data_IF_039565375075
#
_entry.id   IF_039565375075
#
_cell.length_a   1.000
_cell.length_b   1.000
_cell.length_c   1.000
_cell.angle_alpha   90.00
_cell.angle_beta   90.00
_cell.angle_gamma   90.00
#
_symmetry.space_group_name_H-M   'P 1'
#
loop_
_entity.id
_entity.type
_entity.pdbx_description
1 polymer ?
#
# COMPACT_ATOMS: atom_id res chain seq x y z
N UNK A 1 -27.62 14.27 -16.28
CA UNK A 1 -26.77 14.21 -17.24
C UNK A 1 -26.41 13.15 -16.32
N UNK A 2 -26.67 12.09 -16.53
CA UNK A 2 -25.63 11.24 -15.51
C UNK A 2 -23.58 10.91 -15.62
N UNK A 3 -23.17 11.01 -14.29
CA UNK A 3 -21.78 11.08 -14.81
C UNK A 3 -21.31 9.69 -14.60
N UNK A 4 -20.68 9.45 -15.98
CA UNK A 4 -19.60 8.58 -16.66
C UNK A 4 -18.24 8.29 -16.26
N UNK A 5 -18.17 7.23 -15.20
CA UNK A 5 -17.33 7.04 -14.35
C UNK A 5 -16.07 6.17 -15.50
N UNK A 6 -16.51 5.60 -16.19
CA UNK A 6 -15.48 4.87 -17.23
C UNK A 6 -14.93 5.61 -18.28
N UNK A 7 -15.79 6.47 -18.50
CA UNK A 7 -15.25 7.51 -19.83
C UNK A 7 -14.07 8.51 -18.88
N UNK A 8 -14.22 8.90 -17.57
CA UNK A 8 -13.25 9.51 -16.65
C UNK A 8 -11.86 9.16 -16.73
N UNK A 9 -12.28 7.88 -16.27
CA UNK A 9 -10.92 7.23 -15.88
C UNK A 9 -10.11 6.46 -17.20
N UNK A 10 -10.90 6.58 -17.94
CA UNK A 10 -10.31 6.30 -19.37
C UNK A 10 -9.25 7.90 -19.72
N UNK A 11 -9.54 8.62 -19.38
CA UNK A 11 -9.20 9.76 -20.11
C UNK A 11 -7.74 10.16 -19.33
N UNK A 12 -7.14 9.65 -18.03
CA UNK A 12 -5.66 9.42 -17.54
C UNK A 12 -6.00 11.02 -17.08
N UNK A 13 -6.18 11.22 -16.56
CA UNK A 13 -6.11 12.86 -15.76
C UNK A 13 -4.39 12.71 -14.67
N UNK A 14 -4.07 13.91 -15.47
CA UNK A 14 -2.61 13.22 -14.58
C UNK A 14 -2.92 14.44 -13.30
N UNK A 15 -2.01 14.13 -12.28
CA UNK A 15 -2.31 14.76 -11.10
C UNK A 15 -0.75 15.43 -10.56
N UNK A 16 -0.12 16.72 -10.14
CA UNK A 16 0.77 16.74 -9.34
C UNK A 16 0.68 16.47 -8.03
N UNK A 17 0.46 15.78 -7.16
CA UNK A 17 0.57 15.02 -6.14
C UNK A 17 1.27 15.95 -4.95
N UNK A 18 2.47 16.24 -5.55
CA UNK A 18 2.85 17.48 -4.27
C UNK A 18 2.28 18.57 -4.13
N UNK A 19 1.66 19.12 -5.34
CA UNK A 19 0.96 20.59 -5.31
C UNK A 19 -0.26 20.68 -4.53
N UNK A 20 -0.79 19.63 -5.02
CA UNK A 20 -2.74 18.66 -4.75
C UNK A 20 -2.73 18.77 -3.51
N UNK A 21 -1.95 17.65 -2.87
CA UNK A 21 -1.93 16.98 -1.84
C UNK A 21 -0.66 17.19 -0.66
N UNK A 22 0.80 17.93 -1.20
CA UNK A 22 1.46 18.16 -0.24
C UNK A 22 2.22 17.10 0.00
N UNK A 23 2.92 16.89 1.58
CA UNK A 23 3.50 15.90 2.07
C UNK A 23 2.58 14.52 2.31
N UNK A 24 2.53 13.43 2.01
CA UNK A 24 1.66 12.13 2.62
C UNK A 24 3.01 11.59 3.70
N UNK A 25 1.58 11.34 4.68
CA UNK A 25 2.14 10.15 5.68
C UNK A 25 1.45 8.86 5.60
N UNK A 26 2.53 7.78 5.46
CA UNK A 26 2.05 6.09 5.19
C UNK A 26 1.13 5.98 6.59
N UNK A 27 -0.30 5.83 6.47
CA UNK A 27 -1.07 4.95 7.11
C UNK A 27 -1.08 3.59 7.45
N UNK A 28 -0.72 2.84 6.52
CA UNK A 28 -1.08 1.48 5.95
C UNK A 28 -1.09 0.85 4.15
N UNK A 29 -1.21 -0.20 4.15
CA UNK A 29 -1.81 -0.94 3.33
C UNK A 29 -3.38 -1.53 3.43
N UNK A 30 -3.91 -1.17 2.54
CA UNK A 30 -5.21 -2.39 2.33
C UNK A 30 -4.91 -3.71 1.25
N UNK A 31 -5.11 -4.76 2.26
CA UNK A 31 -4.54 -6.03 1.44
C UNK A 31 -6.35 -6.67 0.97
N UNK A 32 -6.00 -7.45 -0.24
CA UNK A 32 -6.98 -8.39 -0.28
C UNK A 32 -6.24 -9.80 -0.68
N UNK A 33 -7.01 -11.13 -0.86
CA UNK A 33 -6.09 -11.81 -1.26
C UNK A 33 -6.76 -12.72 -2.28
N UNK A 34 -5.71 -13.54 -2.82
CA UNK A 34 -6.22 -14.11 -4.07
C UNK A 34 -5.54 -15.87 -4.16
N UNK A 35 -6.15 -16.65 -4.92
CA UNK A 35 -5.31 -18.03 -5.09
C UNK A 35 -4.42 -17.94 -6.35
N UNK A 36 -3.13 -17.80 -5.72
CA UNK A 36 -1.79 -18.59 -6.60
C UNK A 36 -1.46 -20.43 -6.44
N UNK A 37 -1.40 -20.82 -7.60
CA UNK A 37 -1.27 -22.36 -7.50
C UNK A 37 -2.11 -22.92 -6.34
N UNK A 38 -2.99 -22.51 -5.89
CA UNK A 38 -3.60 -23.51 -4.77
C UNK A 38 -3.73 -22.59 -3.29
N UNK A 39 -2.66 -22.32 -3.64
CA UNK A 39 -2.42 -21.08 -1.38
C UNK A 39 -3.13 -19.61 -2.18
N UNK A 40 -3.63 -18.86 -1.14
CA UNK A 40 -4.14 -18.12 -0.55
C UNK A 40 -2.76 -16.86 -0.71
N UNK A 41 -2.91 -16.34 -0.97
CA UNK A 41 -1.67 -15.05 -1.58
C UNK A 41 -2.15 -13.62 -1.32
N UNK A 42 -1.39 -13.17 -0.17
CA UNK A 42 -2.25 -11.77 0.06
C UNK A 42 -1.57 -10.57 -0.43
N UNK A 43 -1.98 -9.61 -1.21
CA UNK A 43 -1.94 -8.92 -2.03
C UNK A 43 -2.44 -7.03 -1.57
N UNK A 44 -0.81 -6.07 -1.64
CA UNK A 44 -1.79 -4.79 -1.73
C UNK A 44 -2.45 -4.58 -2.50
N UNK A 45 -3.78 -4.04 -2.32
CA UNK A 45 -4.75 -3.26 -3.50
C UNK A 45 -4.47 -1.28 -3.25
N UNK A 46 -4.44 -1.26 -2.15
CA UNK A 46 -4.17 0.19 -1.68
C UNK A 46 -3.21 1.06 -0.44
N UNK A 47 -2.42 1.90 -0.93
CA UNK A 47 -1.64 2.27 0.26
C UNK A 47 -2.69 3.59 0.66
N UNK A 48 -3.04 3.40 2.21
CA UNK A 48 -3.42 4.72 2.76
C UNK A 48 -2.71 5.47 3.57
N UNK A 49 -2.47 6.64 2.93
CA UNK A 49 -1.87 8.01 3.23
C UNK A 49 -2.63 9.44 3.50
N UNK A 50 -2.11 9.96 4.74
CA UNK A 50 -2.85 11.11 5.21
C UNK A 50 -1.78 12.30 4.16
N UNK A 51 -3.01 13.47 3.75
CA UNK A 51 -2.66 14.57 3.33
C UNK A 51 -2.50 15.84 4.25
N UNK A 52 -1.34 16.37 4.30
CA UNK A 52 -1.29 17.32 5.38
C UNK A 52 -2.09 18.73 4.64
N UNK A 53 -2.15 18.80 3.43
CA UNK A 53 -2.29 20.06 2.80
C UNK A 53 -4.19 19.80 2.38
N UNK A 54 -4.81 18.41 2.12
CA UNK A 54 -6.15 18.12 2.54
C UNK A 54 -6.39 18.00 3.72
N UNK A 55 -5.68 17.79 4.76
CA UNK A 55 -5.97 17.21 6.35
C UNK A 55 -6.91 16.12 6.03
N UNK A 56 -6.61 15.73 5.16
CA UNK A 56 -7.69 14.13 5.07
C UNK A 56 -6.87 13.13 4.84
N UNK A 57 -7.52 11.71 5.06
CA UNK A 57 -6.89 10.05 4.26
C UNK A 57 -6.96 9.80 3.42
N UNK A 58 -5.99 9.76 2.01
CA UNK A 58 -6.47 9.35 0.84
C UNK A 58 -5.68 7.90 0.58
N UNK A 59 -6.83 7.46 -0.39
CA UNK A 59 -6.50 5.83 -1.08
C UNK A 59 -5.30 6.12 -2.19
N UNK A 60 -4.63 5.22 -2.16
CA UNK A 60 -3.75 5.55 -3.50
C UNK A 60 -3.98 3.82 -3.87
N UNK A 61 -4.55 3.76 -5.31
CA UNK A 61 -4.60 2.87 -5.85
C UNK A 61 -3.37 2.20 -6.59
N UNK A 62 -2.65 0.86 -6.01
CA UNK A 62 -1.69 0.38 -6.31
C UNK A 62 -1.92 -0.38 -7.40
N UNK A 63 -0.60 -0.87 -8.35
CA UNK A 63 -0.70 -0.92 -9.48
C UNK A 63 -0.65 -3.17 -9.02
N UNK A 64 -1.15 -3.53 -10.29
CA UNK A 64 -1.30 -5.37 -9.89
C UNK A 64 0.56 -5.82 -9.75
N UNK A 65 0.80 -6.89 -8.48
CA UNK A 65 1.43 -7.45 -9.15
C UNK A 65 2.72 -7.27 -8.88
N UNK A 66 2.85 -5.79 -7.81
CA UNK A 66 4.26 -5.71 -7.24
C UNK A 66 4.48 -5.58 -6.26
N UNK A 67 5.79 -5.48 -5.52
CA UNK A 67 6.22 -5.75 -4.27
C UNK A 67 6.49 -4.87 -3.79
N UNK A 68 5.92 -4.39 -2.78
CA UNK A 68 6.17 -3.14 -1.88
C UNK A 68 7.10 -3.68 -0.79
N UNK A 69 8.33 -2.92 -0.52
CA UNK A 69 8.48 -2.72 0.49
C UNK A 69 7.82 -2.77 1.93
N UNK A 70 8.67 -2.93 3.09
CA UNK A 70 7.95 -2.46 4.10
C UNK A 70 8.42 -0.88 4.64
N UNK A 71 6.91 -0.53 4.65
CA UNK A 71 7.09 1.32 5.04
C UNK A 71 6.76 0.97 6.35
N UNK A 72 7.14 1.79 7.29
CA UNK A 72 6.79 2.05 8.42
C UNK A 72 5.50 2.71 8.72
N UNK A 73 4.99 2.74 9.66
CA UNK A 73 3.73 3.50 10.00
C UNK A 73 3.68 4.75 10.25
N UNK A 74 3.39 5.85 9.82
CA UNK A 74 3.70 7.50 10.16
C UNK A 74 4.98 8.20 8.98
N UNK A 75 5.49 7.05 8.72
CA UNK A 75 6.56 7.58 7.47
C UNK A 75 5.95 8.57 6.33
N UNK A 76 7.10 9.77 6.39
CA UNK A 76 6.93 10.13 4.71
C UNK A 76 6.99 9.13 3.96
N UNK A 77 6.22 9.46 2.38
CA UNK A 77 6.02 8.87 1.56
C UNK A 77 6.21 9.48 0.09
N UNK A 78 6.67 8.82 -0.72
CA UNK A 78 6.09 9.89 -2.34
C UNK A 78 5.47 9.04 -3.48
N UNK A 79 4.86 9.65 -4.22
CA UNK A 79 3.97 8.51 -4.88
C UNK A 79 4.72 7.88 -5.96
N UNK A 80 5.29 6.39 -6.69
CA UNK A 80 6.10 6.32 -7.85
C UNK A 80 5.44 6.62 -8.87
N UNK A 81 5.66 6.39 -10.11
CA UNK A 81 4.98 6.36 -11.26
C UNK A 81 4.04 8.36 -11.45
N UNK A 82 3.29 8.00 -12.57
CA UNK A 82 2.44 9.01 -12.50
C UNK A 82 1.14 8.67 -11.78
N UNK A 83 0.35 10.19 -11.20
CA UNK A 83 -0.67 9.66 -10.50
C UNK A 83 -1.86 10.32 -11.59
N UNK A 84 -2.95 9.50 -11.76
CA UNK A 84 -4.35 9.50 -12.13
C UNK A 84 -5.09 9.83 -10.83
N UNK A 85 -6.40 10.69 -11.14
CA UNK A 85 -7.48 10.72 -10.70
C UNK A 85 -8.34 9.24 -11.16
N UNK A 86 -8.45 8.15 -10.01
CA UNK A 86 -9.47 7.00 -10.21
C UNK A 86 -10.88 7.39 -9.38
N UNK A 87 -11.85 7.36 -10.17
CA UNK A 87 -13.36 7.63 -9.53
C UNK A 87 -14.17 5.80 -9.13
N UNK A 88 -14.50 5.72 -8.37
CA UNK A 88 -15.56 4.50 -8.48
C UNK A 88 -16.67 4.87 -7.89
N UNK A 89 -17.78 3.76 -7.61
CA UNK A 89 -18.94 4.09 -7.15
C UNK A 89 -18.89 3.10 -5.95
N UNK A 90 -19.03 4.08 -4.65
CA UNK A 90 -19.24 3.77 -3.59
C UNK A 90 -20.13 3.36 -2.65
N UNK A 91 -20.67 2.14 -2.67
CA UNK A 91 -21.69 1.37 -1.39
C UNK A 91 -21.53 1.02 -0.41
N UNK A 92 -21.82 1.57 1.06
CA UNK A 92 -21.55 1.39 2.06
C UNK A 92 -22.88 1.04 3.06
N UNK A 93 -22.99 0.59 4.09
CA UNK A 93 -24.42 -0.02 4.73
C UNK A 93 -23.77 0.22 6.30
N UNK A 94 -24.24 1.47 6.59
CA UNK A 94 -24.41 2.37 8.36
C UNK A 94 -25.42 1.81 8.99
N UNK A 95 -24.83 0.77 10.24
CA UNK A 95 -26.12 0.35 10.85
C UNK A 95 -26.12 1.25 12.38
N UNK A 96 -26.70 1.46 12.83
CA UNK A 96 -27.33 2.79 13.74
C UNK A 96 -28.14 2.04 14.84
N UNK A 97 -27.91 0.62 15.56
CA UNK A 97 -28.42 0.00 16.07
C UNK A 97 -29.19 -1.29 16.06
N UNK A 98 -30.30 -1.70 16.38
CA UNK A 98 -31.09 -3.12 16.29
C UNK A 98 -31.48 -2.90 14.77
N UNK A 99 -31.87 -1.44 14.54
CA UNK A 99 -33.19 -1.31 13.62
C UNK A 99 -33.23 -0.76 12.57
N UNK A 100 -31.81 0.39 12.69
CA UNK A 100 -31.83 1.39 11.92
C UNK A 100 -30.13 0.79 10.76
N UNK A 101 -30.80 0.72 9.45
CA UNK A 101 -29.73 0.81 8.60
C UNK A 101 -29.92 1.71 7.72
N UNK A 102 -28.87 2.17 6.77
CA UNK A 102 -28.60 3.38 6.19
C UNK A 102 -27.73 2.94 4.86
N UNK A 103 -28.20 3.00 3.99
CA UNK A 103 -27.32 2.81 2.79
C UNK A 103 -26.88 4.25 2.31
N UNK A 104 -25.63 3.97 2.01
CA UNK A 104 -24.97 5.27 1.29
C UNK A 104 -24.56 4.33 -0.22
N UNK A 105 -24.88 5.54 -1.18
CA UNK A 105 -24.31 5.15 -2.84
C UNK A 105 -23.97 6.39 -2.78
N UNK A 106 -22.51 6.79 -2.88
CA UNK A 106 -22.00 7.65 -3.29
C UNK A 106 -20.69 7.41 -4.27
N UNK A 107 -20.17 8.79 -5.07
CA UNK A 107 -18.51 8.41 -5.71
C UNK A 107 -17.38 8.73 -4.63
N UNK A 108 -16.68 7.94 -5.04
CA UNK A 108 -15.47 8.05 -3.74
C UNK A 108 -14.29 8.20 -5.45
N UNK A 109 -13.15 8.53 -5.19
CA UNK A 109 -11.71 8.59 -5.64
C UNK A 109 -10.56 8.13 -4.65
N UNK A 110 -9.85 7.51 -5.71
CA UNK A 110 -8.42 7.45 -4.83
C UNK A 110 -7.28 7.86 -5.67
N UNK A 111 -6.12 8.25 -5.47
CA UNK A 111 -5.03 8.30 -6.94
C UNK A 111 -4.90 6.61 -7.28
N UNK A 112 -4.48 6.79 -8.67
CA UNK A 112 -4.23 5.48 -9.58
C UNK A 112 -2.59 5.88 -9.14
N UNK A 113 -1.49 4.96 -8.90
CA UNK A 113 -0.11 5.48 -9.27
C UNK A 113 0.67 3.40 -9.38
N UNK A 114 1.83 3.69 -9.70
CA UNK A 114 2.46 2.89 -10.03
C UNK A 114 2.97 2.15 -8.45
N UNK A 115 3.21 2.70 -7.34
CA UNK A 115 3.12 2.55 -6.19
C UNK A 115 3.53 3.80 -5.23
N UNK A 116 3.61 3.43 -3.94
CA UNK A 116 4.48 3.98 -2.93
C UNK A 116 5.95 4.06 -2.55
N UNK A 117 6.17 4.88 -1.88
CA UNK A 117 7.69 4.50 -1.38
C UNK A 117 8.20 5.50 -0.02
N UNK A 118 9.27 4.74 0.64
CA UNK A 118 9.60 6.00 1.74
C UNK A 118 10.38 7.29 0.80
N UNK A 119 10.28 8.73 1.69
CA UNK A 119 11.02 9.38 1.52
C UNK A 119 12.56 8.90 2.20
N UNK A 120 13.48 9.37 1.51
CA UNK A 120 14.35 9.22 1.85
C UNK A 120 15.24 7.52 2.69
N UNK A 121 14.83 6.81 1.67
CA UNK A 121 14.86 5.12 1.28
C UNK A 121 16.24 5.42 0.09
N UNK A 122 17.14 6.29 0.15
CA UNK A 122 18.16 5.87 -0.73
C UNK A 122 18.23 4.36 -0.91
N UNK A 123 17.99 3.53 -2.13
CA UNK A 123 18.46 2.46 -2.06
C UNK A 123 18.87 0.95 -0.90
N UNK A 124 17.19 0.45 -0.27
CA UNK A 124 17.64 -0.26 0.45
C UNK A 124 18.01 -1.60 -0.82
N UNK A 125 19.13 -2.18 -1.07
CA UNK A 125 20.02 -2.69 -1.72
C UNK A 125 19.10 -4.45 -0.84
N UNK A 126 18.50 -4.69 -1.39
CA UNK A 126 18.16 -6.22 -1.01
C UNK A 126 19.60 -7.21 -0.69
N UNK A 127 19.52 -7.54 0.36
CA UNK A 127 20.73 -8.23 0.87
C UNK A 127 19.85 -9.36 0.67
N UNK A 128 20.05 -10.08 -0.55
CA UNK A 128 20.10 -11.85 -0.83
C UNK A 128 20.20 -12.45 0.62
N UNK A 129 19.01 -13.01 1.21
CA UNK A 129 19.45 -13.87 2.21
C UNK A 129 20.06 -15.06 1.77
N UNK A 130 21.69 -14.80 2.49
CA UNK A 130 22.69 -15.83 1.97
C UNK A 130 22.24 -16.95 3.42
N UNK A 131 22.48 -18.33 2.52
CA UNK A 131 21.94 -19.68 3.35
C UNK A 131 23.21 -19.61 4.34
N UNK A 132 22.71 -19.06 5.95
CA UNK A 132 23.84 -19.48 6.94
C UNK A 132 23.34 -21.11 7.05
N UNK A 133 23.95 -22.25 6.10
CA UNK A 133 24.32 -23.56 6.93
C UNK A 133 25.34 -23.43 8.15
N UNK A 134 24.89 -23.74 9.22
CA UNK A 134 25.57 -24.11 10.43
C UNK A 134 26.97 -24.95 10.20
N UNK A 135 28.03 -24.30 9.67
CA UNK A 135 29.12 -25.54 9.82
C UNK A 135 29.59 -25.43 11.51
N UNK A 136 29.90 -27.11 11.36
CA UNK A 136 30.51 -27.61 12.42
C UNK A 136 31.51 -27.02 12.97
N UNK A 137 31.85 -26.39 14.22
CA UNK A 137 33.00 -26.87 15.21
C UNK A 137 33.21 -27.76 15.55
N UNK A 138 34.71 -28.39 14.99
CA UNK A 138 35.82 -29.72 15.33
C UNK A 138 35.81 -29.74 17.22
N UNK A 139 35.77 -31.20 17.27
CA UNK A 139 36.20 -31.13 18.71
C UNK A 139 37.87 -30.58 19.21
N UNK A 140 38.28 -30.37 20.26
CA UNK A 140 39.42 -30.18 21.60
C UNK A 140 39.48 -30.88 22.15
N UNK A 141 39.90 -32.05 22.47
CA UNK A 141 39.99 -32.80 23.89
C UNK A 141 41.59 -31.61 24.03
N UNK A 142 41.76 -32.19 25.46
CA UNK A 142 42.78 -31.93 26.19
C UNK A 142 42.50 -32.57 27.68
N UNK A 143 43.23 -33.44 28.15
CA UNK A 143 43.26 -33.67 29.49
C UNK A 143 43.83 -33.35 30.57
N UNK A 144 43.39 -33.56 32.00
CA UNK A 144 44.33 -33.78 33.13
C UNK A 144 45.22 -32.55 33.87
N UNK A 145 44.30 -32.40 35.27
CA UNK A 145 45.49 -32.42 36.32
C UNK A 145 46.07 -31.62 36.94
N UNK A 146 45.38 -31.40 38.08
CA UNK A 146 45.78 -30.27 39.42
C UNK A 146 45.32 -30.51 40.23
#
# INVERSE_FOLDING_TARGET
MAFNIRKFNNAEIPVNVKEKFGTLIFLGFDENWKMVEGEAVDYPTHAEVFSDKMQETIAVKLEEGISIEEIPFMSEVEIVGDATIWIYDYEDTVYRGANNVSEIKALAFSLRAESVKRVGSGQFRQEQKQDQKPEQKPEQKQEHKG
#
